data_IF_772525115173
#
_entry.id   IF_772525115173
#
_cell.length_a   1.000
_cell.length_b   1.000
_cell.length_c   1.000
_cell.angle_alpha   90.00
_cell.angle_beta   90.00
_cell.angle_gamma   90.00
#
_symmetry.space_group_name_H-M   'P 1'
#
loop_
_entity.id
_entity.type
_entity.pdbx_description
1 polymer ?
#
# COMPACT_ATOMS: atom_id res chain seq x y z
N UNK A 1 -25.99 29.52 12.49
CA UNK A 1 -27.11 30.05 11.02
C UNK A 1 -27.33 28.64 10.37
N UNK A 2 -28.09 28.08 10.95
CA UNK A 2 -28.67 26.34 10.02
C UNK A 2 -29.43 27.34 8.77
N UNK A 3 -29.10 26.85 7.76
CA UNK A 3 -30.09 27.48 6.78
C UNK A 3 -31.05 26.33 6.52
N UNK A 4 -32.21 25.91 7.15
CA UNK A 4 -33.36 24.99 7.00
C UNK A 4 -33.44 25.23 5.29
N UNK A 5 -32.84 24.59 4.17
CA UNK A 5 -33.67 24.90 2.54
C UNK A 5 -34.77 23.62 3.12
N UNK A 6 -36.10 23.71 2.50
CA UNK A 6 -37.29 23.38 2.69
C UNK A 6 -36.91 22.44 1.15
N UNK A 7 -37.09 21.22 0.97
CA UNK A 7 -37.04 20.33 0.29
C UNK A 7 -38.10 19.82 -0.38
N UNK A 8 -38.68 20.36 -1.41
CA UNK A 8 -39.90 19.78 -2.22
C UNK A 8 -40.05 18.07 -2.51
N UNK A 9 -41.00 17.89 -1.58
CA UNK A 9 -41.48 15.97 -1.65
C UNK A 9 -41.10 14.84 -2.81
N UNK A 10 -41.16 15.86 -3.86
CA UNK A 10 -40.75 14.98 -5.19
C UNK A 10 -39.14 14.91 -5.41
N UNK A 11 -38.26 15.46 -4.56
CA UNK A 11 -37.09 15.12 -5.08
C UNK A 11 -36.03 13.96 -4.23
N UNK A 12 -36.75 13.21 -4.63
CA UNK A 12 -35.64 12.15 -3.78
C UNK A 12 -34.30 11.36 -3.83
N UNK A 13 -34.02 12.57 -4.41
CA UNK A 13 -32.02 12.61 -4.42
C UNK A 13 -31.86 13.22 -3.48
N UNK A 14 -30.61 12.98 -2.80
CA UNK A 14 -29.99 13.55 -1.79
C UNK A 14 -29.20 14.41 -2.42
N UNK A 15 -28.80 15.71 -3.12
CA UNK A 15 -28.33 16.06 -4.32
C UNK A 15 -26.63 16.78 -3.65
N UNK A 16 -26.65 16.78 -2.11
CA UNK A 16 -25.76 17.23 -1.33
C UNK A 16 -25.06 15.25 -0.83
N UNK A 17 -25.13 14.22 -0.84
CA UNK A 17 -24.79 13.28 -0.88
C UNK A 17 -24.19 12.58 -1.93
N UNK A 18 -24.81 13.36 -3.22
CA UNK A 18 -24.50 13.04 -4.83
C UNK A 18 -22.74 13.76 -5.02
N UNK A 19 -23.39 15.19 -4.63
CA UNK A 19 -22.01 15.74 -4.15
C UNK A 19 -20.63 15.74 -3.82
N UNK A 20 -20.65 14.84 -2.35
CA UNK A 20 -19.83 14.76 -1.65
C UNK A 20 -19.42 13.63 -1.94
N UNK A 21 -20.07 12.14 -2.36
CA UNK A 21 -19.54 11.19 -2.93
C UNK A 21 -18.64 11.99 -4.24
N UNK A 22 -19.13 12.52 -5.12
CA UNK A 22 -18.78 12.56 -6.62
C UNK A 22 -17.13 13.58 -6.21
N UNK A 23 -17.08 14.31 -5.05
CA UNK A 23 -15.59 14.65 -4.76
C UNK A 23 -14.94 13.60 -3.96
N UNK A 24 -15.30 12.67 -3.34
CA UNK A 24 -14.51 11.86 -3.07
C UNK A 24 -13.90 10.87 -4.34
N UNK A 25 -14.78 10.54 -4.80
CA UNK A 25 -14.08 9.75 -6.41
C UNK A 25 -13.13 10.82 -6.98
N UNK A 26 -13.57 12.23 -7.40
CA UNK A 26 -12.06 12.77 -7.82
C UNK A 26 -11.35 12.66 -7.13
N UNK A 27 -11.53 13.15 -5.75
CA UNK A 27 -10.25 13.03 -5.15
C UNK A 27 -9.22 11.92 -4.94
N UNK A 28 -10.14 11.20 -5.09
CA UNK A 28 -9.61 9.13 -5.03
C UNK A 28 -8.79 9.13 -6.66
N UNK A 29 -9.81 9.78 -7.58
CA UNK A 29 -8.71 9.77 -8.81
C UNK A 29 -7.93 10.45 -9.16
N UNK A 30 -7.46 11.66 -8.94
CA UNK A 30 -6.55 12.91 -8.65
C UNK A 30 -5.28 12.10 -8.09
N UNK A 31 -5.20 11.55 -6.66
CA UNK A 31 -4.19 10.76 -6.05
C UNK A 31 -3.37 10.21 -6.79
N UNK A 32 -4.41 8.85 -7.34
CA UNK A 32 -4.46 8.03 -8.15
C UNK A 32 -3.48 8.27 -9.25
N UNK A 33 -3.52 9.30 -10.08
CA UNK A 33 -3.05 10.52 -11.31
C UNK A 33 -1.92 10.66 -10.52
N UNK A 34 -1.87 11.92 -8.79
CA UNK A 34 -0.66 12.19 -8.51
C UNK A 34 0.34 10.99 -8.51
N UNK A 35 -0.26 9.60 -8.40
CA UNK A 35 0.92 8.94 -7.49
C UNK A 35 0.88 8.37 -6.85
N UNK A 36 0.12 8.89 -5.92
CA UNK A 36 -0.33 8.21 -4.33
C UNK A 36 -1.06 7.29 -3.84
N UNK A 37 -0.91 6.19 -4.71
CA UNK A 37 -1.34 5.08 -4.25
C UNK A 37 -0.81 4.32 -2.87
N UNK A 38 -1.62 4.03 -2.04
CA UNK A 38 -1.85 3.82 -0.54
C UNK A 38 -1.33 2.20 -0.68
N UNK A 39 -0.30 1.84 -1.19
CA UNK A 39 0.43 0.91 -1.30
C UNK A 39 1.68 0.62 -0.80
N UNK A 40 2.26 1.36 -0.16
CA UNK A 40 3.72 1.60 0.39
C UNK A 40 3.42 0.73 2.26
N UNK A 41 4.67 -0.19 1.66
CA UNK A 41 4.85 -0.61 3.26
C UNK A 41 6.73 -0.25 3.44
N UNK A 42 6.90 -0.86 4.65
CA UNK A 42 8.36 -0.85 5.41
C UNK A 42 8.59 -2.24 6.01
N UNK A 43 9.75 -3.00 5.43
CA UNK A 43 9.80 -4.20 6.23
C UNK A 43 11.44 -3.93 6.85
N UNK A 44 12.06 -4.83 7.74
CA UNK A 44 13.08 -4.86 8.20
C UNK A 44 13.66 -6.61 8.24
N UNK A 45 14.56 -7.07 7.82
CA UNK A 45 14.85 -8.22 7.48
C UNK A 45 14.99 -8.43 8.96
N UNK A 46 14.94 -9.77 9.45
CA UNK A 46 15.06 -10.76 10.43
C UNK A 46 16.90 -10.58 10.70
N UNK A 47 17.71 -10.45 11.28
CA UNK A 47 19.17 -10.37 11.53
C UNK A 47 19.39 -12.02 12.01
N UNK A 48 20.33 -12.69 11.18
CA UNK A 48 21.15 -13.85 11.61
C UNK A 48 19.75 -14.87 11.23
N UNK A 49 18.83 -14.39 10.37
CA UNK A 49 17.84 -15.42 9.32
C UNK A 49 18.28 -15.25 8.00
N UNK A 50 17.75 -16.71 7.23
CA UNK A 50 17.90 -16.27 5.85
C UNK A 50 16.30 -16.56 5.10
N UNK A 51 15.09 -15.42 5.89
CA UNK A 51 14.00 -15.76 5.80
C UNK A 51 13.46 -14.53 6.02
N UNK A 52 12.12 -13.79 5.75
CA UNK A 52 11.62 -13.07 6.95
C UNK A 52 10.35 -13.00 5.82
N UNK A 53 9.15 -12.64 6.67
CA UNK A 53 7.89 -13.26 5.89
C UNK A 53 7.00 -11.42 6.05
N UNK A 54 6.54 -11.25 5.33
CA UNK A 54 5.40 -9.93 5.03
C UNK A 54 4.43 -10.18 5.35
N UNK A 55 2.99 -9.75 5.81
CA UNK A 55 1.86 -10.06 5.80
C UNK A 55 0.90 -8.50 5.64
N UNK A 56 0.51 -8.90 4.37
CA UNK A 56 -0.24 -7.69 3.78
C UNK A 56 -1.56 -8.47 3.42
N UNK A 57 -2.91 -8.11 3.52
CA UNK A 57 -4.50 -8.63 2.54
C UNK A 57 -3.87 -7.73 1.60
N UNK A 58 -3.45 -7.11 0.95
CA UNK A 58 -3.40 -6.78 -0.39
C UNK A 58 -2.51 -7.24 -1.53
N UNK A 59 -1.88 -8.50 -0.48
CA UNK A 59 -0.64 -9.37 -1.55
C UNK A 59 -1.80 -10.58 -1.97
N UNK A 60 -1.53 -10.27 -3.64
CA UNK A 60 -2.18 -11.67 -3.87
C UNK A 60 -0.73 -12.51 -5.07
N UNK A 61 -0.98 -13.42 -4.69
CA UNK A 61 -0.01 -14.47 -5.87
C UNK A 61 0.40 -14.13 -7.36
N UNK A 62 0.00 -13.08 -7.83
CA UNK A 62 0.31 -12.65 -8.71
C UNK A 62 1.25 -10.91 -8.46
N UNK A 63 1.12 -10.41 -7.14
CA UNK A 63 1.56 -8.93 -7.09
C UNK A 63 3.01 -8.95 -7.63
N UNK A 64 3.26 -8.10 -7.78
CA UNK A 64 4.83 -7.75 -7.95
C UNK A 64 5.17 -6.49 -6.74
N UNK A 65 6.11 -7.02 -5.98
CA UNK A 65 6.75 -6.40 -4.71
C UNK A 65 8.28 -5.99 -5.28
N UNK A 66 8.13 -4.87 -5.26
CA UNK A 66 9.55 -4.14 -5.40
C UNK A 66 9.95 -3.36 -3.65
N UNK A 67 11.07 -3.99 -3.84
CA UNK A 67 11.95 -3.16 -2.40
C UNK A 67 12.82 -1.88 -3.16
N UNK A 68 13.29 -0.93 -1.89
CA UNK A 68 13.85 -0.06 -1.60
C UNK A 68 14.60 0.14 -0.47
N UNK A 69 15.73 0.33 -0.36
CA UNK A 69 16.43 0.40 0.38
C UNK A 69 16.61 1.52 0.76
N UNK A 70 16.80 1.56 2.49
CA UNK A 70 16.61 2.56 3.26
C UNK A 70 17.99 3.06 3.88
N UNK A 71 18.73 2.12 4.19
CA UNK A 71 20.20 1.96 4.88
C UNK A 71 21.40 1.35 3.54
N UNK A 72 22.42 1.44 4.11
CA UNK A 72 23.53 1.03 3.29
C UNK A 72 23.37 0.01 3.48
N UNK A 73 23.78 -0.95 4.83
CA UNK A 73 23.50 -2.43 4.31
C UNK A 73 22.22 -3.05 3.98
N UNK A 74 21.30 -2.27 3.55
CA UNK A 74 20.25 -2.71 2.42
C UNK A 74 20.67 -2.94 1.00
N UNK A 75 21.16 -1.30 1.08
CA UNK A 75 21.37 -1.73 -0.82
C UNK A 75 22.85 -2.42 -0.96
N UNK A 76 23.42 -3.29 -0.51
CA UNK A 76 24.05 -4.19 -0.69
C UNK A 76 23.38 -5.64 -0.83
N UNK A 77 22.22 -6.11 -0.92
CA UNK A 77 21.26 -6.79 -1.18
C UNK A 77 21.22 -7.27 -2.53
N UNK A 78 21.72 -8.05 -2.58
CA UNK A 78 22.06 -8.41 -4.43
C UNK A 78 21.34 -9.17 -4.68
N UNK A 79 20.78 -10.41 -3.60
CA UNK A 79 20.23 -11.86 -3.76
C UNK A 79 19.11 -11.95 -2.99
N UNK A 80 18.22 -11.42 -3.23
CA UNK A 80 17.18 -11.72 -2.59
C UNK A 80 15.49 -12.44 -3.57
N UNK A 81 15.15 -13.32 -2.79
CA UNK A 81 13.88 -14.04 -3.69
C UNK A 81 13.01 -13.69 -2.90
N UNK A 82 11.78 -13.50 -3.50
CA UNK A 82 10.29 -13.26 -3.35
C UNK A 82 9.59 -14.71 -3.87
N UNK A 83 8.72 -15.08 -2.57
CA UNK A 83 7.78 -16.50 -2.64
C UNK A 83 6.43 -15.51 -2.27
N UNK A 84 5.91 -15.18 -3.57
CA UNK A 84 3.94 -14.90 -2.68
C UNK A 84 2.87 -16.00 -2.59
N UNK A 85 2.58 -15.84 -1.92
CA UNK A 85 0.69 -16.14 -1.45
C UNK A 85 -0.25 -14.83 -1.35
N UNK A 86 -1.34 -15.70 -0.88
CA UNK A 86 -2.61 -14.97 -0.72
C UNK A 86 -2.24 -14.22 0.74
N UNK A 87 -2.18 -13.24 0.54
CA UNK A 87 -1.93 -12.25 1.83
C UNK A 87 -0.56 -12.04 2.42
N UNK A 88 0.57 -12.41 1.75
CA UNK A 88 1.87 -12.78 2.01
C UNK A 88 2.55 -13.00 1.05
N UNK A 89 3.94 -12.35 1.55
CA UNK A 89 5.15 -12.57 0.93
C UNK A 89 6.17 -12.98 1.72
N UNK A 90 7.50 -14.44 1.14
CA UNK A 90 8.75 -14.75 1.96
C UNK A 90 9.18 -13.79 0.89
N UNK A 91 10.45 -13.24 2.10
CA UNK A 91 11.53 -12.78 1.32
C UNK A 91 12.87 -13.69 1.79
N UNK A 92 13.58 -14.77 0.43
CA UNK A 92 14.42 -15.57 1.17
C UNK A 92 16.03 -14.45 0.59
N UNK A 93 16.83 -14.06 1.61
CA UNK A 93 18.20 -13.40 1.65
C UNK A 93 19.00 -13.76 2.14
N UNK A 94 20.24 -13.40 2.25
CA UNK A 94 21.30 -13.66 3.11
C UNK A 94 21.18 -13.79 4.44
N UNK A 95 21.57 -14.42 5.22
CA UNK A 95 21.65 -14.36 6.38
C UNK A 95 23.33 -13.13 7.01
N UNK A 96 22.48 -12.22 7.72
CA UNK A 96 23.32 -11.11 8.24
C UNK A 96 23.24 -10.83 9.53
N UNK A 97 24.39 -10.42 10.42
CA UNK A 97 23.67 -9.91 11.44
C UNK A 97 23.17 -8.25 11.73
N UNK A 98 23.55 -7.85 10.44
CA UNK A 98 23.74 -6.13 10.69
C UNK A 98 21.92 -5.66 9.96
N UNK A 99 21.66 -5.17 10.42
CA UNK A 99 20.27 -4.55 10.46
C UNK A 99 19.99 -3.85 8.89
N UNK A 100 19.06 -4.59 8.39
CA UNK A 100 18.69 -4.35 6.91
C UNK A 100 16.72 -4.34 6.82
N UNK A 101 16.82 -2.35 6.18
CA UNK A 101 15.56 -1.54 6.55
C UNK A 101 15.48 -1.53 4.60
N UNK A 102 14.09 -1.89 4.84
CA UNK A 102 13.18 -1.53 3.24
C UNK A 102 12.13 -1.29 3.38
N UNK A 103 12.02 -0.51 2.30
CA UNK A 103 10.49 0.00 2.05
C UNK A 103 10.42 -0.36 1.06
N UNK A 104 8.74 -0.93 0.47
CA UNK A 104 8.21 -1.97 -0.42
C UNK A 104 7.07 -0.71 -1.04
N UNK A 105 6.50 -1.35 -2.51
CA UNK A 105 5.51 -0.80 -2.90
C UNK A 105 4.80 -2.75 -3.55
N UNK A 106 3.68 -2.74 -3.04
CA UNK A 106 2.59 -3.96 -3.55
C UNK A 106 2.03 -3.41 -5.30
N UNK A 107 2.23 -4.15 -5.87
CA UNK A 107 1.60 -3.82 -7.21
C UNK A 107 1.00 -4.98 -7.94
N UNK A 108 -0.27 -4.90 -7.08
CA UNK A 108 -1.24 -6.44 -7.90
C UNK A 108 -2.29 -6.09 -8.83
#
# INVERSE_FOLDING_TARGET
>A
MTQTSFKPPWLLVNVTGLLDWARAVYTANKLLFDGKINTVGAVTLTTDSTTTTITDTRISINSFIQLMATNDNAAGETNMKFTTAEGSVTLTHMSDPRTRTFRYVILG
#
